data_IF_516999292730
#
_entry.id   IF_516999292730
#
_cell.length_a   1.000
_cell.length_b   1.000
_cell.length_c   1.000
_cell.angle_alpha   90.00
_cell.angle_beta   90.00
_cell.angle_gamma   90.00
#
_symmetry.space_group_name_H-M   'P 1'
#
loop_
_entity.id
_entity.type
_entity.pdbx_description
1 polymer ?
#
# COMPACT_ATOMS: atom_id res chain seq x y z
N UNK A 1 23.93 -6.04 -8.18
CA UNK A 1 22.94 -4.83 -7.56
C UNK A 1 21.49 -4.65 -7.92
N UNK A 2 20.27 -5.10 -7.30
CA UNK A 2 19.13 -5.16 -8.20
C UNK A 2 19.18 -3.31 -8.15
N UNK A 3 18.33 -3.10 -8.94
CA UNK A 3 17.84 -1.36 -9.65
C UNK A 3 17.06 -1.12 -9.55
N UNK A 4 16.36 -0.49 -8.03
CA UNK A 4 15.03 -0.46 -7.78
C UNK A 4 14.73 0.92 -8.50
N UNK A 5 13.72 0.56 -9.27
CA UNK A 5 13.32 1.43 -10.41
C UNK A 5 12.37 2.39 -9.22
N UNK A 6 12.56 3.27 -9.21
CA UNK A 6 11.63 4.64 -8.02
C UNK A 6 10.33 4.97 -9.10
N UNK A 7 8.76 4.41 -8.32
CA UNK A 7 7.96 4.53 -9.50
C UNK A 7 7.45 6.29 -9.48
N UNK A 8 7.95 7.00 -10.37
CA UNK A 8 7.02 8.16 -10.81
C UNK A 8 7.44 9.26 -9.55
N UNK A 9 8.26 10.05 -10.31
CA UNK A 9 8.95 11.41 -9.71
C UNK A 9 8.01 12.29 -10.24
N UNK A 10 6.61 12.38 -10.65
CA UNK A 10 5.65 13.36 -10.64
C UNK A 10 4.62 12.88 -9.57
N UNK A 11 4.19 12.12 -9.14
CA UNK A 11 3.29 11.74 -7.92
C UNK A 11 3.02 12.41 -6.66
N UNK A 12 2.37 13.12 -6.24
CA UNK A 12 2.23 13.56 -5.19
C UNK A 12 1.77 12.30 -4.01
N UNK A 13 2.26 12.39 -2.50
CA UNK A 13 1.89 11.21 -2.08
C UNK A 13 1.03 11.23 -1.57
N UNK A 14 -0.21 11.72 -1.77
CA UNK A 14 -1.52 11.91 -1.34
C UNK A 14 -2.15 10.79 -2.25
N UNK A 15 -1.90 11.23 -3.68
CA UNK A 15 -2.28 10.11 -4.43
C UNK A 15 -1.47 9.14 -4.90
N UNK A 16 -0.36 8.78 -4.39
CA UNK A 16 0.44 7.69 -4.14
C UNK A 16 -0.17 6.61 -2.91
N UNK A 17 -0.49 7.35 -1.98
CA UNK A 17 -1.37 6.46 -0.55
C UNK A 17 -2.65 6.20 -1.61
N UNK A 18 -3.57 7.44 -1.82
CA UNK A 18 -4.68 6.59 -2.82
C UNK A 18 -5.16 5.30 -3.69
N UNK A 19 -3.32 5.32 -4.13
CA UNK A 19 -3.67 4.22 -5.01
C UNK A 19 -3.33 2.96 -4.68
N UNK A 20 -2.65 2.84 -3.71
CA UNK A 20 -2.52 2.11 -2.46
C UNK A 20 -3.49 1.43 -1.54
N UNK A 21 -4.25 2.27 -0.97
CA UNK A 21 -5.26 1.95 -0.64
C UNK A 21 -6.15 1.03 -1.39
N UNK A 22 -6.60 1.73 -3.03
CA UNK A 22 -7.57 0.62 -3.92
C UNK A 22 -6.99 -0.44 -4.04
N UNK A 23 -5.24 -0.60 -4.30
CA UNK A 23 -4.77 -1.97 -4.05
C UNK A 23 -5.22 -2.89 -3.01
N UNK A 24 -5.18 -2.06 -1.76
CA UNK A 24 -5.26 -2.80 -0.79
C UNK A 24 -6.95 -4.00 -0.51
N UNK A 25 -7.40 -2.91 -1.32
CA UNK A 25 -8.97 -3.28 -1.42
C UNK A 25 -9.32 -4.73 -2.33
N UNK A 26 -8.63 -4.26 -3.30
CA UNK A 26 -8.30 -5.41 -4.57
C UNK A 26 -7.40 -6.48 -3.74
N UNK A 27 -6.74 -6.55 -3.13
CA UNK A 27 -5.99 -7.77 -2.75
C UNK A 27 -7.06 -8.34 -1.89
N UNK A 28 -7.62 -7.85 -0.71
CA UNK A 28 -8.29 -7.92 0.27
C UNK A 28 -9.65 -8.77 -0.26
N UNK A 29 -9.96 -8.40 -1.41
CA UNK A 29 -11.43 -8.66 -2.42
C UNK A 29 -11.17 -10.09 -3.03
N UNK A 30 -9.59 -10.52 -3.54
CA UNK A 30 -9.30 -11.52 -3.91
C UNK A 30 -9.17 -12.20 -3.15
N UNK A 31 -8.70 -11.95 -1.90
CA UNK A 31 -8.07 -13.37 -0.57
C UNK A 31 -9.65 -13.73 -0.18
N UNK A 32 -11.11 -12.73 0.09
CA UNK A 32 -11.93 -12.71 0.47
C UNK A 32 -12.93 -14.17 -0.80
N UNK A 33 -12.82 -13.89 -1.90
CA UNK A 33 -13.25 -14.56 -3.35
C UNK A 33 -12.56 -15.82 -3.20
N UNK A 34 -11.49 -15.39 -2.86
CA UNK A 34 -10.82 -17.41 -2.65
C UNK A 34 -11.02 -18.38 -1.52
N UNK A 35 -11.50 -17.34 -0.37
CA UNK A 35 -11.91 -17.83 1.04
C UNK A 35 -13.29 -18.52 0.96
N UNK A 36 -13.79 -17.27 0.23
CA UNK A 36 -15.16 -17.91 0.39
C UNK A 36 -16.60 -18.89 -1.21
N UNK A 37 -15.43 -18.86 -2.00
CA UNK A 37 -15.57 -19.47 -3.40
C UNK A 37 -15.84 -20.74 -3.15
N UNK A 38 -16.92 -21.44 -3.65
CA UNK A 38 -17.31 -22.93 -3.86
C UNK A 38 -16.21 -23.55 -3.22
N UNK A 39 -16.15 -25.03 -2.66
CA UNK A 39 -14.66 -26.16 -1.63
C UNK A 39 -14.06 -26.42 -3.15
N UNK A 40 -14.77 -26.43 -4.51
CA UNK A 40 -13.37 -26.73 -5.00
C UNK A 40 -11.93 -25.59 -5.74
N UNK A 41 -11.80 -24.45 -5.26
CA UNK A 41 -10.69 -23.39 -5.36
C UNK A 41 -10.48 -22.83 -3.77
N UNK A 42 -10.00 -23.37 -2.92
CA UNK A 42 -9.83 -23.26 -1.77
C UNK A 42 -8.00 -22.83 -2.02
N UNK A 43 -7.66 -21.02 -2.09
CA UNK A 43 -5.93 -20.74 -2.53
C UNK A 43 -4.85 -21.26 -2.05
N UNK A 44 -4.26 -21.97 -2.52
CA UNK A 44 -3.25 -22.94 -1.97
C UNK A 44 -2.68 -21.72 -0.61
N UNK A 45 -2.04 -22.55 0.53
CA UNK A 45 -1.42 -21.81 1.28
C UNK A 45 0.39 -21.24 0.87
N UNK A 46 0.61 -21.24 -0.26
CA UNK A 46 1.61 -20.81 -0.90
C UNK A 46 1.15 -19.32 -1.96
N UNK A 47 0.04 -19.43 -2.30
CA UNK A 47 -0.99 -18.27 -2.31
C UNK A 47 -1.43 -17.65 -1.54
N UNK A 48 -1.92 -17.99 -0.69
CA UNK A 48 -2.10 -16.73 0.82
C UNK A 48 -1.02 -16.38 1.04
N UNK A 49 0.12 -17.16 1.53
CA UNK A 49 1.39 -16.25 1.88
C UNK A 49 1.76 -15.13 1.23
N UNK A 50 1.82 -15.27 -0.41
CA UNK A 50 1.87 -14.41 -1.30
C UNK A 50 1.53 -12.97 -1.44
N UNK A 51 0.04 -13.21 -0.94
CA UNK A 51 -0.77 -12.02 -1.33
C UNK A 51 -1.11 -11.15 0.26
N UNK A 52 -0.24 -12.02 1.63
CA UNK A 52 -0.24 -11.45 2.61
C UNK A 52 1.32 -10.47 2.96
N UNK A 53 2.15 -11.60 1.72
CA UNK A 53 3.06 -10.42 1.81
C UNK A 53 3.03 -9.52 1.37
N UNK A 54 2.17 -8.83 0.00
CA UNK A 54 2.24 -7.84 -0.42
C UNK A 54 1.18 -7.08 0.41
N UNK A 55 0.23 -7.70 0.83
CA UNK A 55 -0.71 -6.83 1.85
C UNK A 55 0.35 -5.89 2.73
N UNK A 56 1.12 -6.20 3.55
CA UNK A 56 2.30 -6.39 4.14
C UNK A 56 3.25 -5.33 3.44
N UNK A 57 3.51 -5.32 2.69
CA UNK A 57 4.10 -4.30 1.66
C UNK A 57 3.69 -2.81 1.38
N UNK A 58 2.04 -3.45 0.97
CA UNK A 58 1.49 -1.84 0.61
C UNK A 58 1.18 -1.16 1.44
N UNK A 59 0.69 -2.09 3.51
CA UNK A 59 0.59 -1.37 4.44
C UNK A 59 2.04 -0.41 5.08
N UNK A 60 3.03 -0.77 5.14
CA UNK A 60 4.29 -0.43 5.28
C UNK A 60 5.04 1.28 4.32
N UNK A 61 4.26 0.61 2.80
CA UNK A 61 4.48 2.22 1.69
C UNK A 61 3.43 3.56 2.52
N UNK A 62 2.09 2.94 2.51
CA UNK A 62 1.34 3.63 3.43
C UNK A 62 1.63 4.49 4.54
N UNK A 63 2.24 3.66 5.30
CA UNK A 63 2.67 3.98 6.26
C UNK A 63 3.48 5.09 6.25
N UNK A 64 4.27 5.27 5.71
CA UNK A 64 5.77 5.66 4.96
C UNK A 64 5.23 7.30 4.53
N UNK A 65 4.12 6.74 4.02
CA UNK A 65 3.96 8.14 2.93
C UNK A 65 2.91 9.01 3.75
N UNK A 66 2.02 8.71 4.60
CA UNK A 66 1.18 8.99 5.92
C UNK A 66 2.52 9.67 6.75
N UNK A 67 3.64 9.20 7.08
CA UNK A 67 4.67 9.75 8.13
C UNK A 67 5.33 11.35 7.03
N UNK A 68 5.53 11.20 5.80
CA UNK A 68 5.97 11.82 5.03
C UNK A 68 5.16 13.23 5.14
N UNK A 69 3.90 12.96 4.71
CA UNK A 69 2.62 14.40 4.71
C UNK A 69 2.59 15.12 6.03
N UNK A 70 2.57 14.09 7.12
CA UNK A 70 2.35 14.32 8.29
C UNK A 70 3.39 15.27 8.51
N UNK A 71 4.99 15.21 8.72
CA UNK A 71 5.90 16.07 8.60
C UNK A 71 6.15 17.22 7.18
N UNK A 72 5.77 17.02 6.28
CA UNK A 72 5.75 18.26 5.37
C UNK A 72 4.94 19.42 5.97
N UNK A 73 3.41 18.93 6.61
CA UNK A 73 2.24 19.43 6.67
C UNK A 73 3.00 20.38 8.59
N UNK A 74 3.42 19.77 9.56
CA UNK A 74 4.04 20.21 10.41
C UNK A 74 5.18 21.45 10.02
N UNK A 75 5.98 20.99 8.85
CA UNK A 75 7.01 22.22 8.73
C UNK A 75 6.44 23.39 7.68
N UNK A 76 5.25 23.21 7.02
CA UNK A 76 4.65 24.24 6.42
C UNK A 76 3.73 24.96 7.77
N UNK A 77 3.52 24.59 8.88
CA UNK A 77 2.60 24.87 9.89
C UNK A 77 3.91 25.78 10.91
N UNK A 78 5.89 25.85 10.80
CA UNK A 78 6.46 26.47 11.75
C UNK A 78 6.86 27.49 10.74
N UNK A 79 6.93 27.45 9.60
CA UNK A 79 7.32 29.00 8.59
C UNK A 79 6.15 29.42 8.87
N UNK A 80 4.63 29.72 9.41
CA UNK A 80 4.32 30.74 8.88
C UNK A 80 3.38 31.52 10.20
N UNK A 81 4.47 31.19 11.23
CA UNK A 81 5.12 31.49 12.65
C UNK A 81 5.99 32.40 13.46
N UNK A 82 6.56 32.71 12.03
CA UNK A 82 8.46 33.82 12.01
C UNK A 82 7.82 34.84 11.43
#
# INVERSE_FOLDING_TARGET
MRKVIHVADCMDLETDTMIRIDNLEAMITILRLGIEGDDESVPTATILKHYLFHLGQEVDLIRQNLAKVTFQKNSETEETHV
#
